data_IF_660335181714
#
_entry.id   IF_660335181714
#
_cell.length_a   1.000
_cell.length_b   1.000
_cell.length_c   1.000
_cell.angle_alpha   90.00
_cell.angle_beta   90.00
_cell.angle_gamma   90.00
#
_symmetry.space_group_name_H-M   'P 1'
#
loop_
_entity.id
_entity.type
_entity.pdbx_description
1 polymer ?
#
# COMPACT_ATOMS: atom_id res chain seq x y z
N UNK A 1 -43.58 -33.02 -45.57
CA UNK A 1 -43.33 -31.88 -45.06
C UNK A 1 -42.54 -32.35 -43.82
N UNK A 2 -41.59 -31.15 -43.93
CA UNK A 2 -39.88 -31.16 -43.19
C UNK A 2 -40.77 -30.38 -42.01
N UNK A 3 -40.65 -30.79 -40.42
CA UNK A 3 -40.44 -30.09 -39.32
C UNK A 3 -39.18 -29.18 -38.70
N UNK A 4 -38.89 -28.50 -39.18
CA UNK A 4 -38.06 -27.71 -38.34
C UNK A 4 -37.48 -27.70 -36.69
N UNK A 5 -36.69 -27.93 -36.21
CA UNK A 5 -36.80 -27.69 -34.65
C UNK A 5 -36.09 -26.51 -34.64
N UNK A 6 -36.78 -25.56 -33.64
CA UNK A 6 -36.35 -24.22 -33.35
C UNK A 6 -35.48 -24.34 -31.69
N UNK A 7 -33.84 -24.04 -32.45
CA UNK A 7 -33.30 -24.09 -31.60
C UNK A 7 -33.04 -22.65 -30.80
N UNK A 8 -34.09 -22.45 -29.34
CA UNK A 8 -33.51 -21.58 -28.59
C UNK A 8 -32.04 -20.94 -28.15
N UNK A 9 -31.39 -20.31 -28.82
CA UNK A 9 -29.95 -20.26 -28.05
C UNK A 9 -30.44 -18.95 -26.82
N UNK A 10 -29.81 -19.55 -25.90
CA UNK A 10 -30.08 -19.12 -24.22
C UNK A 10 -28.67 -18.36 -24.06
N UNK A 11 -28.57 -17.09 -24.21
CA UNK A 11 -27.76 -16.06 -24.26
C UNK A 11 -27.42 -15.52 -22.70
N UNK A 12 -26.34 -16.40 -22.28
CA UNK A 12 -25.78 -15.92 -20.72
C UNK A 12 -25.27 -14.62 -20.52
N UNK A 13 -25.96 -13.31 -20.12
CA UNK A 13 -26.07 -12.41 -19.99
C UNK A 13 -25.07 -12.25 -18.90
N UNK A 14 -23.65 -11.96 -18.97
CA UNK A 14 -22.28 -11.68 -18.10
C UNK A 14 -22.81 -10.13 -17.38
N UNK A 15 -23.27 -10.60 -16.40
CA UNK A 15 -23.37 -9.39 -15.90
C UNK A 15 -22.05 -9.15 -14.95
N UNK A 16 -21.21 -7.80 -15.81
CA UNK A 16 -19.73 -7.13 -14.94
C UNK A 16 -20.60 -6.35 -14.08
N UNK A 17 -19.69 -6.74 -12.63
CA UNK A 17 -20.41 -6.19 -11.38
C UNK A 17 -19.16 -4.54 -11.90
N UNK A 18 -19.23 -3.50 -11.40
CA UNK A 18 -18.84 -2.14 -11.38
C UNK A 18 -17.90 -2.78 -10.30
N UNK A 19 -16.20 -3.22 -10.70
CA UNK A 19 -15.66 -2.75 -9.20
C UNK A 19 -15.29 -1.39 -9.08
N UNK A 20 -16.18 -1.47 -7.83
CA UNK A 20 -16.31 -0.09 -6.84
C UNK A 20 -14.96 0.03 -6.23
N UNK A 21 -14.11 0.95 -6.68
CA UNK A 21 -13.00 1.92 -5.71
C UNK A 21 -13.43 1.91 -4.61
N UNK A 22 -13.67 1.80 -3.29
CA UNK A 22 -13.60 2.25 -2.13
C UNK A 22 -13.25 4.07 -2.13
N UNK A 23 -13.98 4.48 -1.45
CA UNK A 23 -13.87 6.23 -1.30
C UNK A 23 -12.42 6.25 -0.63
N UNK A 24 -11.44 7.05 -0.91
CA UNK A 24 -10.34 7.51 -0.11
C UNK A 24 -10.97 7.92 1.48
N UNK A 25 -10.44 7.54 2.04
CA UNK A 25 -10.82 7.93 3.44
C UNK A 25 -9.15 8.75 4.48
N UNK A 26 -9.52 9.88 4.63
CA UNK A 26 -8.74 10.49 5.31
C UNK A 26 -8.55 9.47 6.37
N UNK A 27 -6.57 9.55 6.73
CA UNK A 27 -6.04 9.22 7.94
C UNK A 27 -6.16 8.20 7.80
N UNK A 28 -6.64 7.16 6.82
CA UNK A 28 -6.28 5.73 6.55
C UNK A 28 -5.53 5.38 5.69
N UNK A 29 -4.15 4.81 5.56
CA UNK A 29 -3.18 4.60 4.63
C UNK A 29 -3.78 2.31 4.72
N UNK A 30 -3.18 2.46 3.33
CA UNK A 30 -3.45 0.92 3.23
C UNK A 30 -1.86 0.51 2.81
N UNK A 31 -1.89 -0.81 3.02
CA UNK A 31 -0.59 -1.52 3.26
C UNK A 31 -1.08 -3.20 2.70
N UNK A 32 -0.23 -3.15 1.99
CA UNK A 32 -0.09 -4.85 1.04
C UNK A 32 1.53 -5.04 1.28
N UNK A 33 1.39 -6.17 1.60
CA UNK A 33 2.55 -7.40 1.76
C UNK A 33 2.52 -8.62 1.61
N UNK A 34 3.31 -8.67 -0.22
CA UNK A 34 3.13 -10.27 -0.67
C UNK A 34 4.54 -10.82 -0.49
N UNK A 35 4.21 -11.86 0.24
CA UNK A 35 5.56 -12.64 0.50
C UNK A 35 5.34 -14.31 -0.54
N UNK A 36 6.74 -14.09 -1.78
CA UNK A 36 6.68 -14.75 -2.51
C UNK A 36 8.08 -15.85 -2.01
N UNK A 37 8.24 -16.92 -1.63
CA UNK A 37 9.60 -17.28 -0.89
C UNK A 37 10.44 -16.32 -0.55
N UNK A 38 11.76 -15.94 -0.72
CA UNK A 38 11.97 -15.10 -0.56
C UNK A 38 12.13 -13.87 -0.73
N UNK A 39 11.48 -13.59 -1.97
CA UNK A 39 10.65 -11.84 -2.23
C UNK A 39 9.88 -11.46 -1.30
N UNK A 40 9.91 -10.61 -0.51
CA UNK A 40 8.76 -9.44 0.09
C UNK A 40 8.70 -8.24 -0.56
N UNK A 41 7.28 -8.13 -1.07
CA UNK A 41 7.24 -6.79 -1.79
C UNK A 41 5.98 -5.99 -0.81
N UNK A 42 6.30 -4.60 -0.28
CA UNK A 42 5.47 -3.95 0.32
C UNK A 42 5.01 -2.59 -0.56
N UNK A 43 3.23 -2.48 -0.57
CA UNK A 43 3.21 -1.61 -1.24
C UNK A 43 2.12 -0.37 -0.50
N UNK A 44 2.14 0.61 -0.64
CA UNK A 44 1.80 1.79 0.48
C UNK A 44 1.00 2.52 -0.33
N UNK A 45 -0.41 2.77 0.41
CA UNK A 45 -0.73 3.83 -0.63
C UNK A 45 -1.66 5.21 0.64
N UNK A 46 -1.11 6.25 0.55
CA UNK A 46 -0.97 6.95 2.06
C UNK A 46 -1.28 8.44 1.56
N UNK A 47 -2.87 8.76 1.87
CA UNK A 47 -3.28 10.06 1.81
C UNK A 47 -1.81 11.68 2.21
N UNK A 48 -2.27 12.05 1.07
CA UNK A 48 -1.29 13.20 0.70
C UNK A 48 -1.87 13.88 2.25
N UNK A 49 -2.64 14.14 2.29
CA UNK A 49 -3.17 15.23 3.36
C UNK A 49 -2.76 14.32 4.82
N UNK A 50 -2.55 13.02 5.38
CA UNK A 50 -1.82 12.36 6.35
C UNK A 50 -0.41 12.57 7.07
N UNK A 51 0.39 13.33 5.78
CA UNK A 51 1.71 13.57 5.80
C UNK A 51 2.28 14.97 5.59
N UNK A 52 0.99 15.80 4.84
CA UNK A 52 1.43 17.06 4.62
C UNK A 52 0.25 18.22 5.30
N UNK A 53 -1.02 17.73 5.61
CA UNK A 53 -1.94 18.39 5.94
C UNK A 53 -2.66 18.77 5.12
N UNK A 54 -2.54 18.55 3.68
CA UNK A 54 -3.02 18.99 2.69
C UNK A 54 -3.14 18.08 0.85
N UNK A 55 -3.43 18.55 0.25
CA UNK A 55 -3.64 17.38 -1.25
C UNK A 55 -3.58 18.55 -2.55
N UNK A 56 -2.32 19.50 -2.07
CA UNK A 56 -2.06 20.13 -3.38
C UNK A 56 -0.80 20.34 -3.35
N UNK A 57 -0.04 20.97 -4.42
CA UNK A 57 1.16 21.00 -4.91
C UNK A 57 1.97 21.63 -3.68
N UNK A 58 2.88 21.97 -3.31
CA UNK A 58 3.42 23.07 -2.71
C UNK A 58 4.01 24.28 -3.48
N UNK A 59 3.66 25.71 -2.69
CA UNK A 59 3.06 26.71 -3.37
C UNK A 59 4.38 27.88 -3.15
N UNK A 60 5.17 27.23 -1.92
CA UNK A 60 6.28 28.32 -1.85
C UNK A 60 7.45 27.49 -1.63
N UNK A 61 8.86 28.43 -1.61
CA UNK A 61 9.88 28.14 -1.39
C UNK A 61 10.36 26.66 0.23
N UNK A 62 9.70 27.46 1.07
CA UNK A 62 9.57 26.26 2.41
C UNK A 62 9.12 25.11 2.43
N UNK A 63 7.68 24.96 1.51
CA UNK A 63 6.89 24.01 1.39
C UNK A 63 7.56 23.42 0.22
N UNK A 64 8.28 23.72 -0.33
CA UNK A 64 8.92 22.54 -1.52
C UNK A 64 10.48 22.01 -0.86
N UNK A 65 10.84 22.81 0.14
CA UNK A 65 11.62 22.00 1.04
C UNK A 65 11.16 21.12 1.70
N UNK A 66 10.06 21.12 2.82
CA UNK A 66 9.17 20.22 3.32
C UNK A 66 9.10 19.21 2.86
N UNK A 67 8.54 18.98 1.46
CA UNK A 67 7.89 17.72 0.14
C UNK A 67 9.15 17.47 0.34
N UNK A 68 10.81 18.09 -0.25
CA UNK A 68 11.55 17.23 -0.48
C UNK A 68 12.33 16.67 0.66
N UNK A 69 12.46 16.97 2.10
CA UNK A 69 12.47 16.20 3.31
C UNK A 69 11.82 15.01 3.25
N UNK A 70 10.48 15.53 3.03
CA UNK A 70 9.31 14.37 3.37
C UNK A 70 9.68 13.27 2.28
N UNK A 71 10.06 13.40 0.90
CA UNK A 71 10.61 11.98 0.33
C UNK A 71 11.55 11.35 0.48
N UNK A 72 13.03 12.26 0.83
CA UNK A 72 14.14 11.53 1.10
C UNK A 72 14.09 10.41 2.25
N UNK A 73 13.17 11.01 3.10
CA UNK A 73 12.64 10.31 4.79
C UNK A 73 11.67 9.02 4.13
N UNK A 74 10.72 9.15 3.09
CA UNK A 74 10.23 7.92 2.37
C UNK A 74 10.45 7.01 1.47
N UNK A 75 12.01 7.11 0.99
CA UNK A 75 12.74 6.68 0.68
C UNK A 75 13.60 5.68 1.48
N UNK A 76 13.81 6.16 2.57
CA UNK A 76 14.14 5.23 3.75
C UNK A 76 13.38 4.27 4.29
N UNK A 77 13.09 2.90 3.84
CA UNK A 77 12.37 2.18 4.40
C UNK A 77 11.96 1.58 5.85
N UNK A 78 12.84 1.94 6.84
CA UNK A 78 12.73 1.90 8.52
C UNK A 78 11.99 2.66 8.61
N UNK A 79 11.38 4.10 8.15
CA UNK A 79 10.60 4.92 8.62
C UNK A 79 9.11 4.51 7.79
N UNK A 80 8.95 3.02 7.20
CA UNK A 80 8.09 2.78 6.70
C UNK A 80 7.36 1.93 7.22
N UNK A 81 8.63 1.15 7.72
CA UNK A 81 8.16 -0.43 8.61
C UNK A 81 9.46 -1.11 8.95
N UNK A 82 9.51 -1.73 10.15
CA UNK A 82 10.87 -2.60 10.01
C UNK A 82 10.14 -3.76 10.01
N UNK A 83 11.01 -4.71 9.28
CA UNK A 83 10.64 -6.52 9.36
C UNK A 83 11.73 -6.96 10.66
N UNK A 84 11.70 -8.31 10.92
CA UNK A 84 12.36 -8.83 11.81
C UNK A 84 13.69 -9.10 11.00
N UNK A 85 14.85 -8.61 12.06
CA UNK A 85 16.20 -8.70 11.88
C UNK A 85 16.42 -9.88 11.27
N UNK A 86 16.21 -11.21 11.87
CA UNK A 86 16.49 -12.62 11.60
C UNK A 86 16.34 -13.54 10.30
N UNK A 87 15.22 -12.42 9.65
CA UNK A 87 14.83 -12.85 8.36
C UNK A 87 15.72 -12.20 7.35
N UNK A 88 17.32 -11.69 7.37
CA UNK A 88 18.16 -10.78 7.03
C UNK A 88 17.53 -10.19 5.78
N UNK A 89 16.32 -9.54 5.45
CA UNK A 89 15.75 -9.05 4.26
C UNK A 89 16.52 -7.31 3.55
N UNK A 90 17.24 -7.69 1.79
CA UNK A 90 17.77 -6.28 1.85
C UNK A 90 17.03 -6.44 0.43
N UNK A 91 17.32 -4.71 0.19
CA UNK A 91 17.05 -4.53 -1.23
C UNK A 91 17.12 -2.88 -1.34
N UNK A 92 16.98 -2.58 -2.68
CA UNK A 92 17.13 -0.86 -2.92
C UNK A 92 16.22 -0.10 -1.72
N UNK A 93 16.39 1.15 -2.34
CA UNK A 93 15.72 2.08 -1.33
C UNK A 93 14.05 1.90 -2.27
N UNK A 94 12.67 1.55 -1.48
CA UNK A 94 11.08 2.32 -1.83
C UNK A 94 11.55 3.46 -3.37
N UNK A 95 10.56 2.92 -3.95
CA UNK A 95 10.26 3.56 -5.10
C UNK A 95 8.90 4.46 -4.73
N UNK A 96 9.38 5.73 -4.31
CA UNK A 96 8.19 6.73 -4.40
C UNK A 96 7.01 7.22 -4.96
N UNK A 97 6.31 7.39 -5.44
CA UNK A 97 5.27 7.64 -6.43
C UNK A 97 4.26 9.03 -6.23
N UNK A 98 4.63 10.28 -6.25
CA UNK A 98 3.61 11.26 -5.48
C UNK A 98 3.84 12.59 -6.79
N UNK A 99 2.64 11.98 -8.01
CA UNK A 99 1.96 13.12 -9.05
C UNK A 99 2.24 14.05 -8.71
N UNK A 100 1.10 14.49 -8.06
CA UNK A 100 0.51 15.92 -7.21
C UNK A 100 2.06 16.96 -7.01
N UNK A 101 2.42 16.35 -6.07
CA UNK A 101 4.14 16.74 -5.47
C UNK A 101 4.79 17.03 -6.77
N UNK A 102 5.19 16.19 -7.91
CA UNK A 102 6.08 16.99 -9.18
C UNK A 102 5.14 18.06 -9.94
N UNK A 103 3.72 18.33 -9.53
CA UNK A 103 3.24 19.61 -10.47
C UNK A 103 2.34 18.66 -11.84
N UNK A 104 1.98 17.42 -11.54
CA UNK A 104 1.36 16.65 -12.34
C UNK A 104 -0.02 16.98 -12.33
N UNK A 105 -1.06 17.03 -12.95
CA UNK A 105 -2.34 17.13 -12.36
C UNK A 105 -3.19 16.27 -11.22
N UNK A 106 -3.91 16.86 -10.52
CA UNK A 106 -4.34 16.21 -9.52
C UNK A 106 -5.37 15.37 -10.03
N UNK A 107 -5.16 13.92 -9.72
CA UNK A 107 -6.29 12.85 -10.21
C UNK A 107 -7.26 13.28 -8.66
N UNK A 108 -8.60 12.49 -8.61
CA UNK A 108 -9.06 13.20 -7.77
C UNK A 108 -8.78 12.40 -6.42
N UNK A 109 -7.52 11.88 -6.59
CA UNK A 109 -7.06 11.05 -5.29
C UNK A 109 -5.35 11.54 -5.16
N UNK A 110 -4.82 12.66 -4.15
CA UNK A 110 -3.67 12.93 -3.95
C UNK A 110 -3.34 12.02 -3.34
N UNK A 111 -2.69 10.48 -3.22
CA UNK A 111 -2.38 10.04 -2.69
C UNK A 111 -0.47 9.48 -3.08
N UNK A 112 0.04 9.00 -2.21
CA UNK A 112 1.81 8.72 -2.02
C UNK A 112 1.49 7.57 -1.97
N UNK A 113 1.45 6.87 -3.27
CA UNK A 113 2.12 5.26 -3.96
C UNK A 113 3.41 5.09 -2.96
N UNK A 114 4.22 4.02 -2.88
CA UNK A 114 5.28 3.76 -2.21
C UNK A 114 5.01 2.21 -2.30
N UNK A 115 6.19 1.78 -3.25
CA UNK A 115 6.74 0.27 -3.09
C UNK A 115 8.37 0.09 -3.02
N UNK A 116 8.09 -1.05 -2.48
CA UNK A 116 9.47 -1.45 -1.90
C UNK A 116 9.36 -3.18 -2.16
N UNK A 117 10.71 -3.57 -2.83
CA UNK A 117 11.00 -5.50 -2.72
C UNK A 117 12.49 -5.39 -2.33
N UNK A 118 12.14 -6.04 -1.20
CA UNK A 118 13.08 -6.94 -0.61
C UNK A 118 13.21 -8.55 -0.92
N UNK A 119 14.51 -8.65 -1.09
CA UNK A 119 14.99 -10.44 -0.66
C UNK A 119 15.27 -10.59 0.47
N UNK A 120 14.82 -11.64 0.85
CA UNK A 120 15.05 -12.36 2.82
C UNK A 120 16.14 -13.42 2.94
N UNK A 121 17.29 -13.56 3.09
CA UNK A 121 17.39 -14.57 2.67
C UNK A 121 16.98 -15.73 3.97
N UNK A 122 16.08 -15.50 4.90
CA UNK A 122 15.67 -16.17 5.77
C UNK A 122 14.59 -16.03 5.97
N UNK A 123 13.57 -16.32 5.25
CA UNK A 123 12.12 -15.94 4.93
C UNK A 123 11.17 -16.60 5.97
N UNK A 124 11.74 -17.74 6.72
CA UNK A 124 11.41 -18.43 7.73
C UNK A 124 10.93 -17.88 9.19
N UNK A 125 12.23 -16.88 9.06
CA UNK A 125 12.03 -15.73 10.07
C UNK A 125 11.61 -14.88 10.02
N UNK A 126 11.18 -14.66 9.23
CA UNK A 126 10.03 -13.12 8.85
C UNK A 126 8.52 -13.50 9.87
N UNK A 127 8.48 -12.90 10.95
CA UNK A 127 6.90 -13.80 11.44
C UNK A 127 6.19 -12.21 11.45
N UNK A 128 6.99 -10.99 11.35
CA UNK A 128 6.07 -9.77 11.99
C UNK A 128 6.98 -8.47 11.37
N UNK A 129 6.33 -7.73 11.03
CA UNK A 129 6.95 -6.55 10.74
C UNK A 129 5.70 -5.31 11.82
N UNK A 130 6.41 -4.44 12.39
CA UNK A 130 6.09 -3.12 13.39
C UNK A 130 6.00 -2.08 11.97
N UNK A 131 4.53 -1.43 11.72
CA UNK A 131 4.70 -0.26 10.82
C UNK A 131 5.28 1.44 11.45
N UNK A 132 6.45 1.81 10.64
CA UNK A 132 7.01 2.89 11.73
C UNK A 132 6.40 4.32 11.31
N UNK A 133 5.73 4.42 9.83
CA UNK A 133 5.10 5.51 8.94
C UNK A 133 4.15 6.22 10.06
N UNK A 134 3.32 5.59 11.41
CA UNK A 134 2.75 6.84 12.06
C UNK A 134 3.84 7.64 12.91
N UNK A 135 5.33 7.49 12.75
CA UNK A 135 6.00 8.71 13.65
C UNK A 135 6.38 9.88 12.61
N UNK A 136 5.88 9.72 11.45
CA UNK A 136 5.94 10.88 10.11
C UNK A 136 4.84 11.53 9.74
N UNK A 137 3.79 10.71 9.97
CA UNK A 137 2.20 10.74 9.58
C UNK A 137 1.64 10.96 10.77
N UNK A 138 1.43 12.26 11.38
CA UNK A 138 0.86 12.83 12.40
C UNK A 138 -0.74 12.73 12.37
N UNK A 139 -1.04 13.02 11.12
CA UNK A 139 -2.24 12.88 10.65
C UNK A 139 -3.03 11.20 10.39
N UNK A 140 -2.51 10.68 10.31
CA UNK A 140 -2.26 9.09 9.85
C UNK A 140 -2.97 8.49 11.42
N UNK A 141 -4.30 7.93 11.36
CA UNK A 141 -4.76 7.57 12.61
C UNK A 141 -5.31 5.98 12.19
N UNK A 142 -4.91 5.37 11.22
CA UNK A 142 -5.07 3.62 10.74
C UNK A 142 -4.16 3.03 9.61
N UNK A 143 -3.61 2.11 9.97
CA UNK A 143 -3.21 1.30 8.12
C UNK A 143 -3.82 0.60 8.26
N UNK A 144 -4.55 0.03 6.51
CA UNK A 144 -5.58 -0.98 6.85
C UNK A 144 -4.18 -1.53 6.26
N UNK A 145 -3.75 -3.03 6.63
CA UNK A 145 -2.40 -4.51 6.06
C UNK A 145 -3.68 -5.10 6.03
N UNK A 146 -2.83 -5.57 4.55
CA UNK A 146 -3.08 -7.11 3.94
C UNK A 146 -1.64 -7.87 3.83
N UNK A 147 -1.71 -8.97 4.46
CA UNK A 147 -0.48 -9.67 3.93
C UNK A 147 -1.09 -11.18 2.96
N UNK A 148 -0.34 -11.27 1.74
CA UNK A 148 -0.43 -12.12 1.22
C UNK A 148 0.76 -13.44 1.31
N UNK A 149 0.87 -14.24 1.87
CA UNK A 149 1.51 -15.72 1.65
C UNK A 149 1.38 -16.80 1.43
N UNK A 150 2.21 -17.97 1.97
CA UNK A 150 2.20 -18.81 1.50
C UNK A 150 1.44 -19.67 2.37
N UNK A 151 1.05 -19.39 3.35
CA UNK A 151 -0.29 -19.89 4.86
C UNK A 151 -1.02 -18.89 4.14
N UNK A 152 -1.63 -17.93 3.30
CA UNK A 152 -2.95 -17.70 2.67
C UNK A 152 -3.14 -16.00 3.06
N UNK A 153 -3.98 -15.25 3.07
CA UNK A 153 -4.30 -14.03 3.04
C UNK A 153 -4.85 -13.68 4.53
N UNK A 154 -4.50 -12.98 5.08
CA UNK A 154 -4.66 -12.12 6.25
C UNK A 154 -4.56 -10.37 6.47
N UNK A 155 -5.88 -9.88 6.96
CA UNK A 155 -6.37 -8.67 7.32
C UNK A 155 -6.29 -7.94 8.43
N UNK A 156 -5.34 -7.23 8.92
CA UNK A 156 -5.47 -6.16 10.23
C UNK A 156 -5.29 -4.52 9.86
N UNK A 157 -6.20 -4.41 11.03
CA UNK A 157 -6.34 -2.55 11.34
C UNK A 157 -5.36 -2.28 12.22
N UNK A 158 -4.13 -1.48 11.70
CA UNK A 158 -3.21 -1.27 12.82
C UNK A 158 -3.44 0.35 13.21
N UNK A 159 -2.96 0.77 14.42
CA UNK A 159 -3.27 2.05 14.62
C UNK A 159 -1.72 2.61 15.55
N UNK A 160 -2.01 3.64 15.83
CA UNK A 160 -0.46 4.50 16.35
C UNK A 160 0.40 3.20 17.74
N UNK A 161 -1.13 2.78 18.77
CA UNK A 161 -0.90 2.43 19.18
C UNK A 161 -0.66 0.81 19.70
N UNK A 162 -0.72 0.29 18.52
CA UNK A 162 -1.21 -0.88 17.73
C UNK A 162 -0.62 -1.36 16.27
N UNK A 163 0.86 -1.03 16.07
CA UNK A 163 1.87 -1.12 14.69
C UNK A 163 2.12 -2.70 14.57
N UNK A 164 2.05 -3.28 15.38
CA UNK A 164 2.42 -4.75 14.97
C UNK A 164 1.16 -5.47 13.99
N UNK A 165 2.40 -5.74 12.89
CA UNK A 165 1.53 -6.75 11.74
C UNK A 165 2.05 -8.16 11.84
N UNK A 166 1.42 -9.37 12.20
CA UNK A 166 1.85 -10.57 11.89
C UNK A 166 1.77 -11.12 10.12
N UNK A 167 3.22 -11.28 9.98
CA UNK A 167 3.24 -11.70 8.87
C UNK A 167 3.26 -13.36 8.10
N UNK A 168 3.23 -14.18 9.54
CA UNK A 168 2.97 -15.52 9.14
C UNK A 168 1.52 -15.94 10.47
N UNK A 169 0.86 -16.85 9.92
CA UNK A 169 -0.37 -16.96 10.57
C UNK A 169 0.02 -18.11 11.80
N UNK A 170 -0.31 -17.41 13.21
CA UNK A 170 0.39 -18.51 14.15
C UNK A 170 -0.22 -19.90 14.40
#
# INVERSE_FOLDING_TARGET
MPSFPFLLGLWLVFAAWPAQAGPHEHGVAHLNVAIDGQRVTLSFQIPMESLLGHERAPKSPQEQAQVKALLDKLQQGRNLVQLDAQAQCQGSAPTVNAPVLEGKAASEHSDIAIEWQLQCAQPAMLRKAEVTLFEMAPRLRRVQAQVAGPQGQTRKMLRRNLRELPLQRP
#
